data_IF_795238524352
#
_entry.id   IF_795238524352
#
_cell.length_a   1.000
_cell.length_b   1.000
_cell.length_c   1.000
_cell.angle_alpha   90.00
_cell.angle_beta   90.00
_cell.angle_gamma   90.00
#
_symmetry.space_group_name_H-M   'P 1'
#
loop_
_entity.id
_entity.type
_entity.pdbx_description
1 polymer ?
#
# COMPACT_ATOMS: atom_id res chain seq x y z
N UNK A 1 14.82 -7.23 -8.42
CA UNK A 1 15.54 -7.14 -6.96
C UNK A 1 14.67 -7.73 -5.79
N UNK A 2 14.97 -8.38 -5.32
CA UNK A 2 14.15 -9.49 -4.44
C UNK A 2 14.53 -9.35 -3.11
N UNK A 3 13.65 -7.71 -2.76
CA UNK A 3 13.69 -8.08 -1.23
C UNK A 3 13.37 -8.75 -0.26
N UNK A 4 13.75 -9.68 0.38
CA UNK A 4 13.59 -10.50 1.14
C UNK A 4 13.14 -9.41 3.19
N UNK A 5 11.83 -9.23 3.39
CA UNK A 5 11.78 -8.38 4.61
C UNK A 5 11.76 -9.16 5.82
N UNK A 6 13.10 -8.47 7.10
CA UNK A 6 13.12 -9.06 7.52
C UNK A 6 12.88 -9.64 9.24
N UNK A 7 12.27 -10.68 9.65
CA UNK A 7 12.16 -10.49 11.09
C UNK A 7 10.06 -10.32 11.03
N UNK A 8 9.49 -9.32 11.58
CA UNK A 8 8.07 -9.27 10.99
C UNK A 8 7.59 -8.26 10.39
N UNK A 9 8.72 -7.67 9.23
CA UNK A 9 8.42 -6.67 8.86
C UNK A 9 7.09 -6.97 7.25
N UNK A 10 6.54 -6.34 6.79
CA UNK A 10 6.04 -6.49 5.25
C UNK A 10 6.66 -5.24 4.67
N UNK A 11 6.24 -5.77 3.21
CA UNK A 11 6.52 -4.69 2.00
C UNK A 11 5.51 -5.00 1.32
N UNK A 12 4.70 -3.46 1.29
CA UNK A 12 3.23 -3.31 0.59
C UNK A 12 3.57 -2.44 -0.72
N UNK A 13 2.84 -2.70 -1.62
CA UNK A 13 3.20 -1.78 -2.51
C UNK A 13 1.62 -0.97 -2.38
N UNK A 14 2.08 0.39 -2.37
CA UNK A 14 1.31 0.82 -2.24
C UNK A 14 0.53 1.35 -3.72
N UNK A 15 -1.30 1.03 -3.46
CA UNK A 15 -2.26 0.82 -4.82
C UNK A 15 -2.62 2.29 -5.12
N UNK A 16 -2.55 2.65 -6.26
CA UNK A 16 -2.87 3.84 -6.80
C UNK A 16 -4.12 4.46 -6.44
N UNK A 17 -4.33 5.82 -6.27
CA UNK A 17 -4.98 6.14 -5.91
C UNK A 17 -6.41 6.45 -6.52
N UNK A 18 -7.45 6.05 -5.40
CA UNK A 18 -8.80 6.45 -6.76
C UNK A 18 -8.67 7.84 -7.22
N UNK A 19 -9.05 8.32 -8.27
CA UNK A 19 -8.87 9.19 -9.02
C UNK A 19 -10.68 9.66 -8.48
N UNK A 20 -11.25 9.25 -8.56
CA UNK A 20 -12.87 9.27 -8.39
C UNK A 20 -13.22 8.67 -6.96
N UNK A 21 -14.40 9.56 -6.08
CA UNK A 21 -14.73 9.30 -5.54
C UNK A 21 -16.11 8.88 -5.49
N UNK A 22 -16.67 8.19 -4.78
CA UNK A 22 -17.88 7.36 -4.30
C UNK A 22 -19.01 8.33 -5.20
N UNK A 23 -18.90 9.72 -5.22
CA UNK A 23 -19.87 10.69 -5.82
C UNK A 23 -19.75 10.79 -7.56
N UNK A 24 -18.56 10.40 -7.77
CA UNK A 24 -18.33 10.62 -9.18
C UNK A 24 -17.48 11.86 -9.30
N UNK A 25 -17.01 12.60 -8.46
CA UNK A 25 -16.20 13.96 -8.18
C UNK A 25 -14.65 13.28 -8.56
N UNK A 26 -14.18 14.00 -9.97
CA UNK A 26 -12.48 14.10 -10.19
C UNK A 26 -11.80 14.34 -9.18
N UNK A 27 -11.10 13.82 -8.51
CA UNK A 27 -10.05 14.55 -7.21
C UNK A 27 -8.77 14.75 -8.26
N UNK A 28 -8.31 16.22 -8.50
CA UNK A 28 -7.44 16.83 -8.73
C UNK A 28 -6.24 16.49 -7.82
N UNK A 29 -5.15 16.33 -8.03
CA UNK A 29 -3.92 16.05 -7.41
C UNK A 29 -3.20 16.19 -6.79
N UNK A 30 -3.93 17.53 -5.78
CA UNK A 30 -3.57 18.01 -4.53
C UNK A 30 -4.46 17.88 -3.45
N UNK A 31 -5.54 17.25 -3.84
CA UNK A 31 -6.84 16.41 -2.32
C UNK A 31 -6.80 14.69 -2.90
N UNK A 32 -6.09 14.48 -3.42
CA UNK A 32 -5.89 12.61 -3.85
C UNK A 32 -5.11 11.99 -2.37
N UNK A 33 -5.86 12.09 -1.32
CA UNK A 33 -5.98 11.20 -0.19
C UNK A 33 -4.71 10.09 -0.29
N UNK A 34 -3.85 10.01 0.54
CA UNK A 34 -3.12 9.07 0.31
C UNK A 34 -3.47 7.62 0.79
N UNK A 35 -3.48 6.80 -0.35
CA UNK A 35 -4.62 5.56 -0.81
C UNK A 35 -4.11 4.56 0.66
N UNK A 36 -5.20 4.61 1.93
CA UNK A 36 -4.48 3.03 2.36
C UNK A 36 -4.56 2.16 2.33
N UNK A 37 -4.92 1.48 1.46
CA UNK A 37 -4.96 0.33 0.41
C UNK A 37 -3.75 0.08 0.12
N UNK A 38 -3.22 -0.84 0.41
CA UNK A 38 -1.56 -1.72 -0.93
C UNK A 38 -1.69 -3.25 -0.97
N UNK A 39 -1.32 -3.75 -2.07
CA UNK A 39 -1.17 -5.28 -2.23
C UNK A 39 0.59 -5.47 -1.08
N UNK A 40 0.20 -6.51 -0.38
CA UNK A 40 1.45 -7.35 0.36
C UNK A 40 2.65 -8.29 -1.01
N UNK A 41 3.77 -7.82 -0.91
CA UNK A 41 4.41 -8.43 -1.91
C UNK A 41 5.56 -9.60 -1.74
N UNK A 42 6.06 -9.05 -0.30
CA UNK A 42 6.64 -10.03 0.93
C UNK A 42 6.62 -10.28 2.10
N UNK A 43 6.47 -10.77 2.72
CA UNK A 43 6.56 -10.93 4.69
C UNK A 43 7.42 -11.54 4.96
N UNK A 44 7.94 -11.17 6.17
CA UNK A 44 9.18 -11.70 6.59
C UNK A 44 8.93 -13.45 7.51
N UNK A 45 10.08 -13.45 8.00
CA UNK A 45 9.53 -15.05 8.91
C UNK A 45 9.42 -15.05 9.83
N UNK A 46 8.55 -13.34 10.56
CA UNK A 46 7.72 -13.53 11.90
C UNK A 46 8.94 -13.56 12.91
N UNK A 47 7.85 -13.34 13.99
CA UNK A 47 8.39 -13.34 15.80
C UNK A 47 8.74 -14.90 16.14
N UNK A 48 10.11 -14.94 15.95
CA UNK A 48 10.23 -16.07 16.74
C UNK A 48 9.84 -16.00 18.20
N UNK A 49 8.60 -16.93 18.95
CA UNK A 49 8.39 -17.27 20.40
C UNK A 49 9.55 -17.93 20.90
#
# INVERSE_FOLDING_TARGET
>A
MNIRPLHDKVILKREEVETKSAGGIVLTGSAAEKSTRGKVIAVGTGRIL
#
